data_IF_036371463099
#
_entry.id   IF_036371463099
#
_cell.length_a   1.000
_cell.length_b   1.000
_cell.length_c   1.000
_cell.angle_alpha   90.00
_cell.angle_beta   90.00
_cell.angle_gamma   90.00
#
_symmetry.space_group_name_H-M   'P 1'
#
loop_
_entity.id
_entity.type
_entity.pdbx_description
1 polymer ?
#
# COMPACT_ATOMS: atom_id res chain seq x y z
N UNK A 1 12.48 21.26 -32.63
CA UNK A 1 11.78 22.12 -32.07
C UNK A 1 12.49 22.20 -30.48
N UNK A 2 12.76 22.48 -29.85
CA UNK A 2 12.62 22.87 -28.37
C UNK A 2 12.21 23.36 -27.40
N UNK A 3 10.81 22.74 -27.02
CA UNK A 3 10.18 23.10 -26.10
C UNK A 3 10.98 23.25 -24.94
N UNK A 4 11.24 24.41 -24.59
CA UNK A 4 11.81 24.53 -23.29
C UNK A 4 10.55 24.65 -22.30
N UNK A 5 10.38 23.82 -21.18
CA UNK A 5 9.58 23.82 -20.24
C UNK A 5 9.81 24.66 -19.14
N UNK A 6 9.45 25.64 -19.16
CA UNK A 6 9.77 26.36 -18.32
C UNK A 6 9.24 26.26 -17.09
N UNK A 7 10.21 25.39 -15.54
CA UNK A 7 8.89 25.23 -14.84
C UNK A 7 8.54 26.12 -13.88
N UNK A 8 7.48 26.46 -13.89
CA UNK A 8 6.65 27.53 -13.14
C UNK A 8 6.99 27.97 -11.60
N UNK A 9 7.49 28.27 -10.95
CA UNK A 9 7.68 28.26 -10.16
C UNK A 9 6.13 28.35 -8.85
N UNK A 10 6.49 27.84 -7.57
CA UNK A 10 5.26 27.39 -6.26
C UNK A 10 4.48 29.29 -6.06
N UNK A 11 4.98 30.33 -6.87
CA UNK A 11 4.38 31.37 -6.42
C UNK A 11 3.13 31.86 -7.89
N UNK A 12 3.63 31.70 -8.63
CA UNK A 12 3.78 31.44 -10.43
C UNK A 12 2.29 30.41 -10.17
N UNK A 13 2.63 29.39 -9.87
CA UNK A 13 1.42 28.12 -9.90
C UNK A 13 0.40 28.48 -8.98
N UNK A 14 0.34 29.31 -7.91
CA UNK A 14 -0.90 29.94 -6.72
C UNK A 14 -1.58 31.22 -7.62
N UNK A 15 -0.90 31.93 -8.46
CA UNK A 15 -1.59 32.51 -9.52
C UNK A 15 -2.14 32.17 -10.49
N UNK A 16 -1.86 31.11 -11.54
CA UNK A 16 -3.01 30.42 -12.22
C UNK A 16 -4.29 29.40 -11.65
N UNK A 17 -4.22 29.18 -10.19
CA UNK A 17 -5.14 28.33 -10.01
C UNK A 17 -6.67 29.29 -10.09
N UNK A 18 -6.14 30.27 -9.19
CA UNK A 18 -7.29 31.16 -8.53
C UNK A 18 -7.44 32.25 -9.32
N UNK A 19 -7.04 32.57 -10.75
CA UNK A 19 -7.14 33.51 -11.80
C UNK A 19 -8.46 33.08 -12.29
N UNK A 20 -8.82 32.01 -13.01
CA UNK A 20 -9.58 31.22 -13.56
C UNK A 20 -11.00 31.32 -12.60
N UNK A 21 -10.83 31.49 -11.15
CA UNK A 21 -11.83 31.77 -10.41
C UNK A 21 -12.58 33.26 -10.09
N UNK A 22 -11.28 34.02 -10.19
CA UNK A 22 -11.28 35.13 -9.96
C UNK A 22 -11.76 36.04 -11.36
N UNK A 23 -11.16 35.51 -12.71
CA UNK A 23 -12.11 35.80 -14.07
C UNK A 23 -13.48 35.50 -14.13
N UNK A 24 -13.91 34.39 -13.48
CA UNK A 24 -15.28 33.68 -13.33
C UNK A 24 -16.35 34.76 -12.48
N UNK A 25 -15.91 34.80 -11.35
CA UNK A 25 -16.66 36.05 -10.22
C UNK A 25 -16.68 37.57 -11.06
N UNK A 26 -15.67 38.22 -11.88
CA UNK A 26 -15.75 39.46 -12.46
C UNK A 26 -16.91 39.17 -13.68
N UNK A 27 -16.62 37.38 -14.43
CA UNK A 27 -17.72 37.49 -15.52
C UNK A 27 -18.98 37.53 -15.06
N UNK A 28 -19.56 36.99 -13.41
CA UNK A 28 -20.75 37.01 -12.33
C UNK A 28 -21.00 37.72 -12.05
N UNK A 29 -20.22 38.76 -11.96
CA UNK A 29 -20.56 40.27 -11.53
C UNK A 29 -20.59 41.21 -12.36
N UNK A 30 -20.18 40.84 -13.51
CA UNK A 30 -20.23 42.34 -14.81
C UNK A 30 -19.63 43.28 -14.39
N UNK A 31 -18.45 42.98 -13.35
CA UNK A 31 -18.08 43.97 -13.20
C UNK A 31 -16.43 43.86 -12.11
N UNK A 32 -15.27 44.05 -12.59
CA UNK A 32 -14.58 43.61 -11.07
C UNK A 32 -14.17 44.64 -10.37
N UNK A 33 -14.53 44.22 -8.98
CA UNK A 33 -14.82 44.74 -7.74
C UNK A 33 -14.27 43.98 -6.30
N UNK A 34 -13.31 44.31 -6.23
CA UNK A 34 -12.59 43.48 -4.41
C UNK A 34 -13.86 43.47 -3.54
N UNK A 35 -14.99 43.96 -3.37
CA UNK A 35 -16.11 43.81 -2.33
C UNK A 35 -16.70 42.83 -3.20
N UNK A 36 -17.24 42.59 -4.20
CA UNK A 36 -17.55 41.07 -4.82
C UNK A 36 -16.93 39.99 -4.88
N UNK A 37 -15.52 40.14 -4.66
CA UNK A 37 -14.42 39.01 -4.51
C UNK A 37 -14.69 38.56 -3.12
N UNK A 38 -14.74 38.96 -2.27
CA UNK A 38 -14.28 39.00 -0.72
C UNK A 38 -15.84 38.09 -0.24
N UNK A 39 -17.30 38.18 -1.30
CA UNK A 39 -17.92 37.32 -1.07
C UNK A 39 -17.77 35.79 -1.29
N UNK A 40 -16.56 35.33 -1.68
CA UNK A 40 -16.07 34.40 -2.58
C UNK A 40 -14.94 33.80 -2.13
N UNK A 41 -14.03 34.47 -1.81
CA UNK A 41 -12.61 34.43 -1.23
C UNK A 41 -12.52 35.07 -0.16
N UNK A 42 -11.92 34.40 0.70
CA UNK A 42 -12.06 34.34 2.82
C UNK A 42 -10.60 34.13 2.43
N UNK A 43 -9.83 34.93 3.64
CA UNK A 43 -8.81 34.66 4.65
C UNK A 43 -9.17 33.48 5.23
N UNK A 44 -8.34 31.86 5.22
CA UNK A 44 -8.59 31.04 5.90
C UNK A 44 -7.02 30.47 6.15
N UNK A 45 -7.15 29.23 7.16
CA UNK A 45 -6.51 28.61 7.20
C UNK A 45 -6.67 27.01 7.06
N UNK A 46 -5.99 26.06 6.27
CA UNK A 46 -5.64 25.00 6.05
C UNK A 46 -5.02 23.96 6.16
N UNK A 47 -5.19 22.75 7.01
CA UNK A 47 -4.38 21.86 7.59
C UNK A 47 -3.97 20.58 6.42
N UNK A 48 -3.25 20.78 5.74
CA UNK A 48 -2.58 19.73 4.52
C UNK A 48 -2.54 18.61 5.03
N UNK A 49 -2.20 17.11 4.45
CA UNK A 49 -2.26 15.74 4.83
C UNK A 49 -1.08 15.45 5.38
N UNK A 50 -0.11 16.56 4.76
CA UNK A 50 1.56 16.25 5.74
C UNK A 50 1.26 17.13 6.88
N UNK A 51 0.33 17.22 7.73
CA UNK A 51 -0.11 18.31 8.95
C UNK A 51 0.33 19.06 9.39
N UNK A 52 1.01 20.30 8.26
CA UNK A 52 1.54 21.21 7.58
C UNK A 52 0.21 22.00 7.93
N UNK A 53 0.13 23.52 8.60
CA UNK A 53 -0.74 24.63 8.40
C UNK A 53 -0.30 25.92 7.92
N UNK A 54 -1.44 26.23 6.32
CA UNK A 54 -0.91 27.24 5.32
C UNK A 54 -2.25 28.05 5.52
N UNK A 55 -1.61 28.83 5.80
CA UNK A 55 -2.15 30.39 5.86
C UNK A 55 -2.44 30.93 4.35
N UNK A 56 -3.97 31.19 3.93
CA UNK A 56 -4.38 31.72 2.42
C UNK A 56 -5.14 32.48 2.65
N UNK A 57 -4.37 33.93 1.86
CA UNK A 57 -5.63 35.19 1.92
C UNK A 57 -6.49 35.32 0.99
N UNK A 58 -6.44 34.39 -0.10
CA UNK A 58 -7.33 34.46 -0.89
C UNK A 58 -7.57 32.59 -0.95
N UNK A 59 -8.69 32.08 -0.44
CA UNK A 59 -9.31 30.33 -0.41
C UNK A 59 -10.82 31.04 -0.74
N UNK A 60 -11.31 29.92 -1.73
CA UNK A 60 -12.25 30.04 -2.30
C UNK A 60 -13.36 29.28 -1.25
N UNK A 61 -14.01 29.96 -1.02
CA UNK A 61 -15.39 29.24 0.31
C UNK A 61 -16.98 29.81 -0.08
N UNK A 62 -17.36 28.48 -0.11
CA UNK A 62 -19.00 28.74 -0.17
C UNK A 62 -19.43 29.33 1.04
N UNK A 63 -20.71 29.75 1.05
CA UNK A 63 -21.37 30.60 2.43
C UNK A 63 -21.82 29.02 3.20
N UNK A 64 -21.43 27.97 2.91
CA UNK A 64 -21.72 26.64 3.53
C UNK A 64 -20.51 26.29 4.70
N UNK A 65 -19.31 26.75 3.92
CA UNK A 65 -17.99 26.79 5.06
C UNK A 65 -17.09 25.80 4.05
N UNK A 66 -17.72 25.24 3.26
CA UNK A 66 -16.64 24.36 2.09
C UNK A 66 -15.90 25.20 1.52
N UNK A 67 -14.20 24.70 1.31
CA UNK A 67 -13.62 24.90 0.42
C UNK A 67 -13.05 24.21 -0.53
N UNK A 68 -12.72 25.37 -1.65
CA UNK A 68 -12.09 24.30 -2.54
C UNK A 68 -10.71 23.89 -2.66
N UNK A 69 -10.25 22.47 -2.49
CA UNK A 69 -8.98 22.30 -2.48
C UNK A 69 -7.76 22.57 -3.51
N UNK A 70 -6.93 23.29 -3.20
CA UNK A 70 -5.64 23.50 -4.97
C UNK A 70 -4.84 22.81 -4.79
N UNK A 71 -4.53 22.27 -6.28
CA UNK A 71 -3.50 21.08 -6.55
C UNK A 71 -1.95 21.43 -5.92
N UNK A 72 -1.95 22.21 -5.78
CA UNK A 72 -0.34 22.86 -5.29
C UNK A 72 -0.58 22.19 -3.62
N UNK A 73 -1.98 21.88 -3.17
CA UNK A 73 -1.80 20.92 -1.85
C UNK A 73 -1.99 19.61 -1.65
N UNK A 74 -1.89 18.79 -3.16
CA UNK A 74 -1.66 17.43 -2.55
C UNK A 74 0.24 17.58 -3.12
N UNK A 75 0.51 16.32 -1.64
CA UNK A 75 1.97 16.19 -2.27
C UNK A 75 2.08 14.93 -3.38
N UNK A 76 3.50 15.38 -4.17
CA UNK A 76 3.49 14.52 -5.20
C UNK A 76 4.29 13.32 -4.66
N UNK A 77 3.14 12.43 -4.39
CA UNK A 77 3.69 11.22 -4.33
C UNK A 77 4.43 10.53 -5.66
N UNK A 78 5.93 10.19 -5.18
CA UNK A 78 6.70 9.73 -6.35
C UNK A 78 6.62 8.09 -6.35
N UNK A 79 6.15 7.69 -7.02
CA UNK A 79 6.07 6.11 -7.45
C UNK A 79 7.71 5.74 -7.64
N UNK A 80 7.86 4.43 -7.41
CA UNK A 80 9.60 3.87 -7.53
C UNK A 80 8.90 2.91 -9.27
N UNK A 81 9.35 3.85 -10.59
CA UNK A 81 9.20 2.62 -11.54
C UNK A 81 9.48 1.39 -11.71
N UNK A 82 9.12 0.35 -12.38
CA UNK A 82 9.68 -0.57 -12.82
C UNK A 82 11.01 -0.55 -13.48
N UNK A 83 11.79 -1.32 -13.43
CA UNK A 83 12.66 -1.55 -14.01
C UNK A 83 12.60 -1.66 -15.20
N UNK A 84 13.36 -1.19 -16.42
CA UNK A 84 12.53 -1.31 -17.83
C UNK A 84 12.72 -3.03 -18.22
N UNK A 85 13.93 -3.42 -17.57
CA UNK A 85 14.19 -5.02 -18.60
C UNK A 85 13.33 -5.51 -17.19
N UNK A 86 12.61 -5.82 -16.10
CA UNK A 86 12.12 -6.21 -15.48
C UNK A 86 10.97 -7.05 -16.25
N UNK A 87 10.53 -8.28 -16.23
CA UNK A 87 9.85 -9.15 -16.76
C UNK A 87 9.27 -10.08 -15.63
N UNK A 88 8.22 -10.29 -15.96
CA UNK A 88 7.55 -11.06 -14.61
C UNK A 88 8.09 -12.77 -14.96
N UNK A 89 8.18 -13.06 -15.85
CA UNK A 89 8.92 -14.09 -16.02
C UNK A 89 10.51 -14.23 -16.41
N UNK A 90 10.94 -13.42 -16.15
CA UNK A 90 12.23 -13.10 -16.16
C UNK A 90 12.84 -13.96 -14.59
N UNK A 91 13.01 -14.84 -13.90
CA UNK A 91 12.94 -15.48 -13.04
C UNK A 91 13.44 -14.40 -11.99
N UNK A 92 13.50 -13.81 -11.76
CA UNK A 92 13.64 -12.34 -10.62
C UNK A 92 12.84 -12.55 -9.29
N UNK A 93 12.47 -13.60 -9.10
CA UNK A 93 11.38 -13.47 -8.09
C UNK A 93 11.52 -12.65 -7.00
N UNK A 94 13.54 -12.53 -6.18
CA UNK A 94 13.43 -11.84 -5.05
C UNK A 94 13.17 -10.16 -5.45
N UNK A 95 12.96 -9.80 -6.82
CA UNK A 95 12.79 -8.48 -6.91
C UNK A 95 11.58 -8.18 -7.00
N UNK A 96 10.59 -8.92 -7.15
CA UNK A 96 9.34 -8.94 -7.59
C UNK A 96 8.39 -9.15 -6.47
N UNK A 97 9.27 -10.08 -5.14
CA UNK A 97 8.67 -10.63 -3.81
C UNK A 97 9.00 -8.93 -3.01
N UNK A 98 10.03 -8.18 -3.48
CA UNK A 98 10.46 -7.13 -2.39
C UNK A 98 9.73 -5.76 -2.92
N UNK A 99 9.07 -6.28 -4.15
CA UNK A 99 8.48 -4.75 -4.95
C UNK A 99 7.03 -4.57 -4.10
N UNK A 100 6.40 -5.87 -4.33
CA UNK A 100 5.08 -6.42 -3.58
C UNK A 100 5.12 -6.13 -2.08
N UNK A 101 5.98 -5.84 -1.36
CA UNK A 101 6.27 -5.46 0.02
C UNK A 101 6.86 -3.54 -0.24
N UNK A 102 6.77 -2.85 -1.37
CA UNK A 102 7.18 -1.37 -1.53
C UNK A 102 5.78 -1.20 -2.45
N UNK A 103 5.05 -1.96 -2.54
CA UNK A 103 3.86 -1.72 -4.05
C UNK A 103 2.70 -0.34 -2.64
N UNK A 104 2.45 0.27 -3.05
CA UNK A 104 1.31 1.27 -2.43
C UNK A 104 0.06 0.25 -2.38
N UNK A 105 -0.33 0.61 -1.54
CA UNK A 105 -1.34 0.29 -0.46
C UNK A 105 -1.13 -1.28 -0.52
N UNK A 106 -0.03 -2.02 -0.26
CA UNK A 106 0.59 -2.78 0.93
C UNK A 106 0.42 -2.19 2.38
N UNK A 107 -0.36 -3.24 3.02
CA UNK A 107 -0.35 -2.85 4.33
C UNK A 107 1.12 -2.81 5.47
N UNK A 108 1.37 -2.26 6.38
CA UNK A 108 2.64 -1.86 6.33
C UNK A 108 2.82 -3.48 7.63
N UNK A 109 1.78 -4.37 8.20
CA UNK A 109 2.20 -5.94 8.13
C UNK A 109 2.27 -6.50 7.44
N UNK A 110 2.39 -6.62 6.24
CA UNK A 110 2.34 -7.09 5.31
C UNK A 110 3.69 -6.95 5.01
N UNK A 111 4.20 -6.38 4.67
CA UNK A 111 5.55 -5.76 4.15
C UNK A 111 6.39 -6.08 4.73
N UNK A 112 6.14 -5.86 6.28
CA UNK A 112 7.16 -6.46 7.54
C UNK A 112 7.31 -7.94 7.38
N UNK A 113 6.59 -8.75 7.11
CA UNK A 113 6.23 -10.34 6.96
C UNK A 113 7.31 -10.93 5.55
N UNK A 114 6.67 -10.09 4.69
CA UNK A 114 7.30 -10.42 3.18
C UNK A 114 8.86 -10.32 3.97
N UNK A 115 9.32 -8.86 4.33
CA UNK A 115 10.81 -9.01 4.40
C UNK A 115 11.58 -10.30 5.40
N UNK A 116 10.53 -10.46 6.60
CA UNK A 116 11.05 -11.71 7.43
C UNK A 116 11.11 -12.84 6.86
N UNK A 117 10.51 -13.03 5.90
CA UNK A 117 10.19 -14.65 5.10
C UNK A 117 10.96 -14.35 3.79
N UNK A 118 11.93 -13.18 3.34
CA UNK A 118 12.96 -13.34 2.30
C UNK A 118 11.68 -13.28 1.32
N UNK A 119 10.18 -12.91 1.05
CA UNK A 119 9.68 -12.82 0.14
C UNK A 119 8.95 -14.43 -0.53
N UNK A 120 8.79 -15.03 0.58
CA UNK A 120 8.79 -16.83 0.38
C UNK A 120 7.39 -16.69 1.16
N UNK A 121 6.85 -17.35 0.58
CA UNK A 121 5.58 -18.65 1.58
C UNK A 121 6.04 -19.37 2.45
N UNK A 122 6.19 -19.66 3.52
CA UNK A 122 6.92 -20.46 5.08
C UNK A 122 5.81 -21.65 4.67
N UNK A 123 4.81 -21.84 4.05
CA UNK A 123 3.94 -23.14 3.71
C UNK A 123 4.86 -23.81 2.48
N UNK A 124 4.53 -23.22 1.61
CA UNK A 124 5.13 -24.23 -0.10
C UNK A 124 6.39 -23.40 -0.08
N UNK A 125 6.99 -22.63 0.12
CA UNK A 125 8.20 -22.32 -0.04
C UNK A 125 8.87 -21.45 -1.11
N UNK A 126 7.76 -21.18 -2.09
CA UNK A 126 7.33 -20.54 -3.22
C UNK A 126 7.56 -18.67 -2.78
N UNK A 127 8.30 -17.91 -4.10
CA UNK A 127 7.74 -16.88 -3.95
C UNK A 127 6.61 -16.16 -3.97
N UNK A 128 6.45 -14.80 -3.68
CA UNK A 128 5.28 -14.14 -3.78
C UNK A 128 5.03 -13.32 -4.87
N UNK A 129 4.48 -13.37 -5.73
CA UNK A 129 4.23 -13.24 -7.11
C UNK A 129 3.20 -11.71 -6.91
N UNK A 130 3.56 -10.51 -7.83
CA UNK A 130 2.59 -9.67 -7.56
C UNK A 130 1.13 -9.77 -8.19
N UNK A 131 0.97 -10.97 -8.39
CA UNK A 131 -0.29 -11.45 -8.46
C UNK A 131 -1.34 -12.58 -7.66
N UNK A 132 -0.89 -12.92 -6.70
CA UNK A 132 -1.00 -13.90 -5.68
C UNK A 132 -1.65 -13.09 -4.56
N UNK A 133 -2.81 -13.61 -4.10
CA UNK A 133 -2.93 -13.32 -2.69
C UNK A 133 -2.63 -13.65 -1.69
N UNK A 134 -2.13 -12.52 -0.96
CA UNK A 134 -1.41 -13.15 0.10
C UNK A 134 -2.41 -12.98 1.40
N UNK A 135 -2.51 -13.75 2.22
CA UNK A 135 -2.55 -14.02 3.77
C UNK A 135 -2.11 -14.06 5.31
N UNK A 136 -2.64 -13.30 5.93
CA UNK A 136 -1.54 -13.20 7.18
C UNK A 136 -2.44 -14.37 8.56
N UNK A 137 -1.39 -15.25 8.59
CA UNK A 137 -1.53 -16.56 9.14
C UNK A 137 -0.96 -16.95 10.67
N UNK A 138 -1.63 -17.12 11.76
CA UNK A 138 -0.62 -17.43 13.03
C UNK A 138 0.17 -18.85 12.73
N UNK A 139 1.10 -18.92 13.09
CA UNK A 139 1.76 -20.73 13.03
C UNK A 139 1.72 -21.06 13.69
N UNK A 140 1.13 -20.88 15.36
CA UNK A 140 0.00 -21.39 16.23
C UNK A 140 -1.01 -20.77 16.66
N UNK A 141 -2.13 -21.51 15.76
CA UNK A 141 -3.63 -21.18 15.42
C UNK A 141 -4.10 -20.31 17.29
N UNK A 142 -4.64 -19.37 17.19
CA UNK A 142 -5.12 -19.08 17.85
C UNK A 142 -6.23 -19.53 19.10
N UNK A 143 -6.65 -21.02 18.46
CA UNK A 143 -7.58 -22.29 19.41
C UNK A 143 -6.29 -22.70 20.15
N UNK A 144 -5.08 -22.90 19.70
CA UNK A 144 -4.33 -23.90 20.14
C UNK A 144 -3.27 -22.69 21.25
N UNK A 145 -3.69 -21.53 21.61
CA UNK A 145 -2.94 -20.44 22.46
C UNK A 145 -2.18 -19.58 21.73
N UNK A 146 -2.07 -19.54 20.81
CA UNK A 146 -0.92 -18.94 19.69
C UNK A 146 -1.12 -17.39 19.97
N UNK A 147 -0.34 -16.07 19.94
CA UNK A 147 -0.48 -14.98 20.20
C UNK A 147 -0.83 -14.17 19.07
N UNK A 148 -1.02 -12.69 19.08
CA UNK A 148 -0.62 -11.91 17.81
C UNK A 148 0.57 -11.32 17.74
N UNK A 149 1.42 -11.78 17.75
CA UNK A 149 2.60 -11.30 18.11
C UNK A 149 3.29 -11.48 16.68
N UNK A 150 3.96 -10.26 16.25
CA UNK A 150 4.95 -10.74 15.30
C UNK A 150 6.00 -11.67 15.26
N UNK A 151 5.97 -12.36 15.99
CA UNK A 151 6.83 -14.09 16.09
C UNK A 151 5.82 -15.05 15.71
N UNK A 152 4.44 -15.12 15.87
CA UNK A 152 4.21 -15.86 15.75
C UNK A 152 3.36 -15.78 14.12
N UNK A 153 3.36 -14.72 13.71
CA UNK A 153 2.78 -14.00 12.15
C UNK A 153 3.69 -15.01 11.44
N UNK A 154 2.41 -15.19 9.97
CA UNK A 154 3.43 -15.30 8.85
C UNK A 154 2.45 -15.13 7.71
N UNK A 155 3.07 -14.89 6.54
CA UNK A 155 2.62 -14.83 5.41
C UNK A 155 2.29 -15.98 4.26
N UNK A 156 1.03 -16.24 3.90
CA UNK A 156 1.15 -17.45 3.06
C UNK A 156 0.17 -16.56 2.02
N UNK A 157 0.27 -17.59 1.16
CA UNK A 157 -0.94 -17.80 -0.18
C UNK A 157 -2.04 -17.85 0.46
N UNK A 158 -3.22 -17.30 -0.21
CA UNK A 158 -4.34 -18.40 -0.11
C UNK A 158 -4.59 -19.34 0.01
N UNK A 159 -4.51 -19.96 -1.14
CA UNK A 159 -4.55 -21.57 -0.81
C UNK A 159 -3.75 -22.59 0.51
N UNK A 160 -2.31 -21.73 0.14
CA UNK A 160 -1.53 -22.55 1.82
C UNK A 160 -2.14 -21.99 2.49
N UNK A 161 -2.81 -21.11 2.90
CA UNK A 161 -3.95 -20.81 4.26
C UNK A 161 -4.73 -21.33 4.88
N UNK A 162 -5.62 -21.98 3.50
CA UNK A 162 -7.10 -22.89 3.44
C UNK A 162 -6.33 -23.87 3.52
N UNK A 163 -5.36 -24.52 2.97
CA UNK A 163 -4.73 -26.04 2.92
C UNK A 163 -3.94 -26.40 4.77
N UNK A 164 -3.55 -25.21 5.15
CA UNK A 164 -2.68 -25.39 6.85
C UNK A 164 -4.08 -25.18 7.75
N UNK A 165 -4.93 -24.25 7.17
CA UNK A 165 -6.54 -24.13 8.29
C UNK A 165 -7.07 -25.67 8.23
N UNK A 166 -7.45 -26.03 7.16
CA UNK A 166 -7.78 -27.68 6.91
C UNK A 166 -7.13 -28.71 7.94
N UNK A 167 -5.44 -28.67 8.05
CA UNK A 167 -4.73 -29.22 8.77
C UNK A 167 -4.56 -28.92 10.37
N UNK A 168 -4.45 -27.91 10.67
CA UNK A 168 -4.40 -27.25 11.94
C UNK A 168 -5.90 -27.93 12.64
N UNK A 169 -7.56 -28.02 11.42
CA UNK A 169 -9.03 -28.68 12.17
C UNK A 169 -8.35 -30.03 12.73
N UNK A 170 -7.53 -30.82 11.39
CA UNK A 170 -7.44 -32.07 11.72
C UNK A 170 -6.76 -32.51 12.92
N UNK A 171 -5.80 -31.97 13.12
CA UNK A 171 -4.91 -31.81 14.20
C UNK A 171 -5.58 -31.66 15.50
N UNK A 172 -6.94 -30.53 15.62
CA UNK A 172 -7.60 -30.33 16.84
C UNK A 172 -8.52 -31.72 17.26
N UNK A 173 -8.94 -32.65 16.23
CA UNK A 173 -10.08 -33.63 16.01
C UNK A 173 -9.64 -34.48 16.56
N UNK A 174 -8.06 -34.63 16.90
CA UNK A 174 -7.62 -36.17 17.65
C UNK A 174 -7.50 -35.88 18.94
N UNK A 175 -8.58 -36.59 20.10
CA UNK A 175 -8.04 -36.25 21.32
C UNK A 175 -7.11 -37.39 21.24
N UNK A 176 -6.21 -37.22 22.35
CA UNK A 176 -4.79 -37.73 23.05
C UNK A 176 -5.53 -39.30 23.02
N UNK A 177 -4.33 -40.58 21.88
CA UNK A 177 -4.33 -41.56 21.90
C UNK A 177 -2.87 -41.50 21.42
N UNK A 178 -1.89 -41.58 22.00
CA UNK A 178 -0.47 -41.78 22.03
C UNK A 178 -1.05 -43.45 22.73
N UNK A 179 -1.02 -44.85 21.87
CA UNK A 179 -0.40 -46.01 21.97
C UNK A 179 0.28 -46.65 20.88
N UNK A 180 1.22 -46.95 21.23
CA UNK A 180 2.92 -47.21 20.60
C UNK A 180 2.20 -48.74 19.63
N UNK A 181 3.46 -48.05 18.20
CA UNK A 181 3.41 -49.38 17.46
C UNK A 181 4.54 -48.93 16.69
N UNK A 182 6.18 -49.05 16.84
CA UNK A 182 7.01 -49.45 16.32
C UNK A 182 7.22 -49.03 14.95
N UNK A 183 7.98 -48.33 14.72
CA UNK A 183 9.21 -48.18 13.54
C UNK A 183 9.47 -49.91 12.92
N UNK A 184 8.69 -49.39 12.26
CA UNK A 184 9.03 -50.77 10.96
C UNK A 184 10.30 -50.03 9.47
N UNK A 185 10.96 -50.75 10.01
CA UNK A 185 12.33 -49.79 8.89
C UNK A 185 12.01 -50.58 7.81
N UNK A 186 11.93 -49.33 6.29
CA UNK A 186 11.31 -49.55 5.20
C UNK A 186 12.76 -49.10 4.99
N UNK A 187 13.71 -49.65 4.04
CA UNK A 187 14.98 -49.17 3.65
C UNK A 187 15.36 -48.06 2.37
N UNK A 188 16.33 -47.46 2.55
CA UNK A 188 16.83 -46.74 1.71
C UNK A 188 16.54 -47.12 0.59
N UNK A 189 16.34 -46.99 -1.19
CA UNK A 189 16.83 -46.82 -2.49
C UNK A 189 18.75 -46.58 -2.18
N UNK A 190 19.63 -46.98 -2.10
CA UNK A 190 20.64 -46.72 -3.20
C UNK A 190 20.85 -46.30 -4.53
N UNK A 191 20.51 -45.00 -4.74
CA UNK A 191 20.82 -44.24 -5.45
C UNK A 191 22.53 -44.69 -6.37
N UNK A 192 22.30 -45.48 -7.04
CA UNK A 192 23.59 -45.99 -8.07
C UNK A 192 23.90 -45.25 -9.07
N UNK A 193 24.68 -43.98 -8.74
CA UNK A 193 25.11 -43.65 -10.17
C UNK A 193 25.99 -44.43 -11.21
N UNK A 194 25.84 -43.55 -12.56
CA UNK A 194 26.32 -44.24 -13.21
C UNK A 194 26.48 -42.33 -13.89
#
# INVERSE_FOLDING_TARGET
MKVSSTVLNGREWRRLHSRPLMAWTVSRCRKANHDKLRKYFRPGTVKLSNGKERHETWLFQTKDGYTLWKHDWTPIVRHTLIRPEATLYDGNWTYWATRKGQAIGTPNRVAKLLKKQKGRCSWCGQYFTPSDITEVDHVVPRSHGGKDEYKNLQLLHRHCHDDKTALDNWCCIQPLSQSLSTVTTLGKPVIQTL
#
